data_IF_751918235706
#
_entry.id   IF_751918235706
#
_cell.length_a   1.000
_cell.length_b   1.000
_cell.length_c   1.000
_cell.angle_alpha   90.00
_cell.angle_beta   90.00
_cell.angle_gamma   90.00
#
_symmetry.space_group_name_H-M   'P 1'
#
loop_
_entity.id
_entity.type
_entity.pdbx_description
1 polymer ?
#
# COMPACT_ATOMS: atom_id res chain seq x y z
N UNK A 1 46.62 -40.25 -15.70
CA UNK A 1 46.00 -41.53 -14.95
C UNK A 1 44.52 -41.01 -14.16
N UNK A 2 43.47 -40.95 -15.11
CA UNK A 2 42.17 -41.67 -15.13
C UNK A 2 42.07 -41.27 -13.92
N UNK A 3 40.39 -40.58 -13.67
CA UNK A 3 39.01 -40.91 -14.37
C UNK A 3 38.06 -39.64 -14.44
N UNK A 4 37.79 -38.81 -15.68
CA UNK A 4 36.27 -38.70 -15.87
C UNK A 4 35.00 -38.47 -15.21
N UNK A 5 34.17 -37.26 -15.18
CA UNK A 5 32.78 -36.87 -14.58
C UNK A 5 32.04 -38.02 -15.16
N UNK A 6 30.86 -37.48 -15.49
CA UNK A 6 29.85 -37.11 -13.98
C UNK A 6 28.40 -37.89 -14.08
N UNK A 7 27.49 -37.22 -13.07
CA UNK A 7 26.12 -37.51 -13.44
C UNK A 7 25.54 -37.38 -11.83
N UNK A 8 24.05 -36.21 -12.17
CA UNK A 8 22.95 -36.72 -11.48
C UNK A 8 22.64 -36.51 -9.87
N UNK A 9 22.33 -35.47 -9.33
CA UNK A 9 21.40 -35.55 -7.85
C UNK A 9 20.11 -34.34 -8.34
N UNK A 10 19.77 -33.96 -8.84
CA UNK A 10 18.13 -33.41 -8.67
C UNK A 10 17.43 -34.15 -8.34
N UNK A 11 17.96 -33.91 -6.51
CA UNK A 11 16.28 -34.15 -5.89
C UNK A 11 16.59 -33.76 -4.60
N UNK A 12 15.31 -32.96 -3.44
CA UNK A 12 15.35 -32.54 -2.31
C UNK A 12 15.77 -31.63 -1.76
N UNK A 13 16.12 -30.42 -2.43
CA UNK A 13 16.34 -28.86 -1.71
C UNK A 13 15.55 -27.86 -1.99
N UNK A 14 14.36 -28.69 -2.62
CA UNK A 14 12.65 -27.47 -2.56
C UNK A 14 11.99 -27.48 -1.79
N UNK A 15 12.23 -28.75 -0.61
CA UNK A 15 10.74 -29.19 0.58
C UNK A 15 11.91 -28.32 2.02
N UNK A 16 12.42 -27.84 1.84
CA UNK A 16 13.23 -26.59 2.63
C UNK A 16 12.81 -25.26 2.75
N UNK A 17 12.36 -24.88 1.64
CA UNK A 17 11.81 -23.83 1.73
C UNK A 17 10.63 -23.43 1.79
N UNK A 18 9.39 -24.52 2.54
CA UNK A 18 8.52 -24.17 3.45
C UNK A 18 8.63 -24.00 4.58
N UNK A 19 9.70 -23.63 5.12
CA UNK A 19 9.86 -23.13 6.82
C UNK A 19 10.72 -21.77 6.56
N UNK A 20 10.43 -20.86 6.02
CA UNK A 20 11.48 -19.42 5.99
C UNK A 20 10.42 -18.13 6.65
N UNK A 21 9.37 -18.31 6.62
CA UNK A 21 8.62 -16.94 7.31
C UNK A 21 7.55 -17.19 7.90
N UNK A 22 6.83 -18.16 8.37
CA UNK A 22 5.98 -18.38 9.27
C UNK A 22 6.36 -18.27 10.55
N UNK A 23 7.67 -18.27 10.91
CA UNK A 23 7.77 -18.06 12.08
C UNK A 23 8.09 -16.70 13.03
N UNK A 24 8.13 -15.45 12.02
CA UNK A 24 8.52 -13.97 12.38
C UNK A 24 7.54 -13.32 13.00
N UNK A 25 6.00 -13.94 13.19
CA UNK A 25 4.60 -13.13 12.98
C UNK A 25 4.11 -13.75 15.01
N UNK A 26 4.75 -14.46 15.37
CA UNK A 26 4.46 -14.58 17.24
C UNK A 26 5.65 -13.80 18.11
N UNK A 27 6.40 -13.06 17.44
CA UNK A 27 7.71 -12.27 18.45
C UNK A 27 7.51 -11.43 18.19
N UNK A 28 7.14 -10.11 17.49
CA UNK A 28 7.13 -8.80 17.00
C UNK A 28 6.24 -8.02 18.06
N UNK A 29 6.35 -8.31 18.71
CA UNK A 29 5.77 -8.00 20.59
C UNK A 29 6.04 -6.39 20.84
N UNK A 30 7.32 -6.46 20.68
CA UNK A 30 8.09 -5.93 21.90
C UNK A 30 9.62 -5.02 20.39
N UNK A 31 8.92 -3.89 20.05
CA UNK A 31 9.48 -2.24 20.16
C UNK A 31 8.62 -1.45 19.63
N UNK A 32 8.52 -0.45 20.27
CA UNK A 32 7.40 0.86 20.54
C UNK A 32 7.48 2.11 19.35
N UNK A 33 7.46 1.80 18.49
CA UNK A 33 6.66 2.92 17.52
C UNK A 33 5.97 2.07 16.67
N UNK A 34 4.51 2.66 16.39
CA UNK A 34 3.43 1.86 15.46
C UNK A 34 3.88 2.74 14.21
N UNK A 35 4.01 1.27 13.73
CA UNK A 35 3.75 1.65 11.38
C UNK A 35 2.76 1.96 11.47
N UNK A 36 1.86 2.84 12.29
CA UNK A 36 0.46 3.53 11.68
C UNK A 36 1.50 5.00 11.33
N UNK A 37 2.10 5.17 11.94
CA UNK A 37 3.25 6.96 11.27
C UNK A 37 3.06 6.85 9.92
N UNK A 38 3.60 5.79 9.12
CA UNK A 38 3.97 5.58 8.02
C UNK A 38 3.08 6.20 7.04
N UNK A 39 1.66 5.87 7.19
CA UNK A 39 0.70 6.50 6.11
C UNK A 39 0.27 8.08 6.80
N UNK A 40 0.83 8.82 7.95
CA UNK A 40 0.66 10.06 8.10
C UNK A 40 1.90 11.17 7.37
N UNK A 41 3.07 10.23 7.86
CA UNK A 41 4.04 10.73 6.47
C UNK A 41 3.97 11.24 5.42
N UNK A 42 3.13 10.12 4.87
CA UNK A 42 2.99 10.71 2.92
C UNK A 42 1.96 11.77 2.74
N UNK A 43 1.29 12.24 4.13
CA UNK A 43 0.54 13.58 3.94
C UNK A 43 1.12 14.70 3.75
N UNK A 44 2.53 14.78 4.73
CA UNK A 44 3.38 15.80 4.33
C UNK A 44 4.37 15.97 3.40
N UNK A 45 4.75 14.60 2.33
CA UNK A 45 5.57 14.39 1.50
C UNK A 45 4.80 15.27 -0.11
N UNK A 46 3.35 15.68 0.18
CA UNK A 46 2.58 15.82 -1.08
C UNK A 46 3.11 17.86 -1.29
N UNK A 47 4.30 18.24 -0.71
CA UNK A 47 4.30 19.76 -0.77
C UNK A 47 4.92 20.19 -2.39
N UNK A 48 5.25 19.13 -3.34
CA UNK A 48 6.13 19.63 -4.24
C UNK A 48 5.27 20.72 -4.70
N UNK A 49 6.28 21.79 -4.77
CA UNK A 49 5.57 22.66 -5.61
C UNK A 49 5.46 22.98 -7.60
N UNK A 50 4.21 22.24 -7.78
CA UNK A 50 3.84 22.17 -8.99
C UNK A 50 3.22 23.32 -9.95
N UNK A 51 4.12 23.85 -10.84
CA UNK A 51 4.55 25.02 -11.09
C UNK A 51 3.09 25.31 -12.16
N UNK A 52 2.01 25.49 -12.02
CA UNK A 52 0.51 25.54 -12.35
C UNK A 52 0.35 27.10 -12.63
N UNK A 53 0.80 27.60 -14.20
CA UNK A 53 0.36 28.88 -14.29
C UNK A 53 -0.80 28.50 -15.36
N UNK A 54 -1.90 28.47 -15.22
CA UNK A 54 -3.01 28.51 -16.28
C UNK A 54 -4.89 28.73 -15.33
N UNK A 55 -5.16 29.89 -15.58
CA UNK A 55 -6.70 29.87 -15.34
C UNK A 55 -7.23 28.73 -14.99
N UNK A 56 -7.10 28.44 -13.51
CA UNK A 56 -6.99 27.54 -12.75
C UNK A 56 -8.71 27.03 -12.58
N UNK A 57 -9.45 25.87 -13.08
CA UNK A 57 -10.24 25.36 -13.27
C UNK A 57 -9.58 23.99 -12.09
N UNK A 58 -9.75 24.21 -11.23
CA UNK A 58 -9.32 22.98 -10.04
C UNK A 58 -9.85 21.89 -10.59
N UNK A 59 -8.47 21.19 -10.48
CA UNK A 59 -7.78 19.70 -10.67
C UNK A 59 -8.79 19.11 -10.15
N UNK A 60 -8.93 18.74 -8.75
CA UNK A 60 -9.81 18.29 -7.75
C UNK A 60 -11.49 17.81 -8.22
N UNK A 61 -11.92 19.39 -9.27
CA UNK A 61 -13.29 19.21 -9.37
C UNK A 61 -13.08 18.29 -11.02
N UNK A 62 -12.25 17.48 -11.25
CA UNK A 62 -12.63 17.07 -12.71
C UNK A 62 -12.85 15.75 -12.68
N UNK A 63 -14.19 14.71 -12.67
CA UNK A 63 -14.10 13.61 -12.52
C UNK A 63 -13.00 12.56 -13.46
N UNK A 64 -11.82 11.87 -12.66
CA UNK A 64 -11.43 10.98 -12.98
C UNK A 64 -12.22 10.39 -14.53
N UNK A 65 -11.20 10.84 -15.35
CA UNK A 65 -12.32 9.89 -16.77
C UNK A 65 -12.50 7.98 -16.52
N UNK A 66 -13.30 7.51 -16.94
CA UNK A 66 -13.11 6.05 -16.90
C UNK A 66 -12.44 5.59 -17.86
N UNK A 67 -11.05 5.16 -17.69
CA UNK A 67 -10.32 4.57 -18.31
C UNK A 67 -10.90 3.92 -19.43
N UNK A 68 -10.45 3.59 -20.51
CA UNK A 68 -11.64 2.65 -21.36
C UNK A 68 -10.34 1.55 -21.47
N UNK A 69 -11.22 0.04 -21.59
CA UNK A 69 -10.49 -0.87 -21.46
C UNK A 69 -9.99 -1.27 -23.16
N UNK A 70 -8.24 -1.30 -23.49
CA UNK A 70 -7.87 -1.49 -24.88
C UNK A 70 -7.53 -2.73 -24.97
N UNK A 71 -7.77 -3.31 -26.53
CA UNK A 71 -7.60 -4.66 -27.03
C UNK A 71 -6.48 -5.75 -26.03
N UNK A 72 -5.39 -5.01 -25.47
CA UNK A 72 -4.34 -5.59 -25.03
C UNK A 72 -4.18 -5.94 -23.61
N UNK A 73 -5.78 -5.05 -23.21
CA UNK A 73 -6.11 -5.56 -21.91
C UNK A 73 -7.06 -6.53 -21.44
N UNK A 74 -7.89 -7.12 -22.82
CA UNK A 74 -8.84 -8.23 -23.01
C UNK A 74 -7.70 -9.66 -23.58
N UNK A 75 -6.61 -9.41 -24.53
CA UNK A 75 -5.57 -10.16 -24.53
C UNK A 75 -4.99 -10.77 -23.68
N UNK A 76 -4.55 -9.90 -22.31
CA UNK A 76 -3.65 -10.13 -21.34
C UNK A 76 -4.73 -10.63 -20.51
N UNK A 77 -5.95 -10.60 -20.16
CA UNK A 77 -7.28 -10.75 -19.45
C UNK A 77 -7.58 -12.40 -19.87
N UNK A 78 -7.59 -12.52 -21.10
CA UNK A 78 -8.30 -14.28 -21.32
C UNK A 78 -6.84 -14.94 -21.36
N UNK A 79 -5.83 -14.70 -22.06
CA UNK A 79 -4.99 -15.17 -22.17
C UNK A 79 -3.45 -15.91 -21.15
N UNK A 80 -3.84 -14.96 -20.35
CA UNK A 80 -2.89 -15.26 -19.16
C UNK A 80 -3.35 -15.28 -17.89
N UNK A 81 -4.18 -14.45 -17.64
CA UNK A 81 -4.97 -14.14 -16.28
C UNK A 81 -6.15 -14.87 -16.01
N UNK A 82 -6.95 -15.73 -17.10
CA UNK A 82 -7.85 -16.64 -16.92
C UNK A 82 -7.21 -17.97 -17.13
N UNK A 83 -6.34 -17.91 -17.93
CA UNK A 83 -5.33 -19.10 -17.58
C UNK A 83 -4.71 -19.63 -16.35
N UNK A 84 -4.10 -18.80 -16.04
CA UNK A 84 -3.53 -18.51 -14.32
C UNK A 84 -5.13 -19.32 -13.49
N UNK A 85 -5.70 -18.59 -13.29
CA UNK A 85 -6.55 -18.94 -12.72
C UNK A 85 -7.77 -19.83 -12.98
N UNK A 86 -7.80 -20.98 -13.96
CA UNK A 86 -8.35 -22.08 -14.37
C UNK A 86 -7.52 -23.11 -13.84
N UNK A 87 -6.38 -22.86 -13.27
CA UNK A 87 -5.56 -24.35 -12.87
C UNK A 87 -5.75 -24.62 -11.69
N UNK A 88 -6.64 -23.78 -10.56
CA UNK A 88 -7.48 -24.30 -9.51
C UNK A 88 -8.75 -25.26 -9.70
N UNK A 89 -9.27 -24.62 -10.69
CA UNK A 89 -10.50 -25.93 -10.56
C UNK A 89 -10.17 -26.90 -11.19
N UNK A 90 -8.97 -26.62 -12.28
CA UNK A 90 -8.29 -28.02 -13.32
C UNK A 90 -7.91 -29.12 -12.04
N UNK A 91 -7.12 -28.37 -11.13
CA UNK A 91 -5.99 -28.81 -10.28
C UNK A 91 -7.39 -29.92 -9.47
N UNK A 92 -8.41 -29.04 -9.13
CA UNK A 92 -9.38 -29.76 -8.23
C UNK A 92 -9.51 -31.20 -8.77
N UNK A 93 -10.39 -30.74 -10.15
CA UNK A 93 -11.26 -31.89 -11.10
C UNK A 93 -9.96 -32.92 -11.23
N UNK A 94 -8.78 -32.91 -11.35
CA UNK A 94 -7.85 -33.76 -12.35
C UNK A 94 -7.11 -34.13 -10.74
N UNK A 95 -7.42 -33.80 -9.39
CA UNK A 95 -7.08 -34.63 -8.30
C UNK A 95 -8.12 -35.58 -7.76
N UNK A 96 -9.53 -34.96 -7.88
CA UNK A 96 -10.51 -35.97 -7.39
C UNK A 96 -10.58 -37.08 -8.34
N UNK A 97 -10.54 -36.41 -9.86
CA UNK A 97 -10.34 -37.53 -10.79
C UNK A 97 -9.51 -39.11 -10.68
N UNK A 98 -7.98 -38.47 -10.51
CA UNK A 98 -7.00 -39.74 -10.13
C UNK A 98 -7.42 -40.43 -9.03
N UNK A 99 -7.84 -39.95 -7.89
CA UNK A 99 -8.44 -40.47 -6.67
C UNK A 99 -9.28 -41.64 -6.91
N UNK A 100 -10.30 -41.24 -7.64
CA UNK A 100 -11.55 -41.93 -8.04
C UNK A 100 -11.35 -43.00 -8.61
N UNK A 101 -10.38 -43.04 -9.41
CA UNK A 101 -10.27 -43.74 -10.97
C UNK A 101 -8.93 -45.11 -10.09
N UNK A 102 -8.32 -44.37 -9.14
CA UNK A 102 -7.32 -45.31 -8.47
C UNK A 102 -6.00 -45.31 -9.54
N UNK A 103 -6.37 -44.65 -10.93
CA UNK A 103 -5.38 -44.70 -11.76
C UNK A 103 -3.49 -44.02 -11.28
N UNK A 104 -3.53 -43.29 -10.51
CA UNK A 104 -2.27 -42.68 -9.95
C UNK A 104 -1.35 -43.70 -9.84
N UNK A 105 -1.48 -44.95 -9.36
CA UNK A 105 -0.59 -46.51 -9.23
C UNK A 105 -0.71 -46.89 -10.41
N UNK A 106 -0.96 -46.83 -11.36
CA UNK A 106 -0.55 -47.60 -12.47
C UNK A 106 0.05 -46.40 -13.54
N UNK A 107 -0.12 -45.18 -13.14
CA UNK A 107 -0.07 -44.28 -14.79
C UNK A 107 1.62 -44.15 -15.01
N UNK A 108 1.69 -43.58 -15.75
CA UNK A 108 2.88 -43.06 -16.36
C UNK A 108 3.57 -41.79 -15.34
N UNK A 109 4.78 -41.79 -15.14
CA UNK A 109 5.75 -40.73 -14.51
C UNK A 109 5.21 -39.58 -14.83
N UNK A 110 5.08 -39.10 -15.97
CA UNK A 110 4.37 -37.44 -15.98
C UNK A 110 2.84 -37.62 -15.51
N UNK A 111 2.12 -38.52 -15.99
CA UNK A 111 0.67 -38.19 -14.82
C UNK A 111 0.74 -38.13 -13.30
N UNK A 112 1.15 -39.00 -12.88
CA UNK A 112 1.87 -39.13 -11.44
C UNK A 112 2.56 -37.31 -10.78
N UNK A 113 3.45 -36.81 -11.75
CA UNK A 113 4.37 -35.57 -11.31
C UNK A 113 2.99 -34.11 -11.43
N UNK A 114 1.78 -34.32 -12.78
CA UNK A 114 0.78 -33.91 -12.92
C UNK A 114 -0.15 -33.73 -11.20
N UNK A 115 -0.71 -35.49 -11.15
CA UNK A 115 -1.52 -35.30 -9.98
C UNK A 115 -0.75 -34.81 -8.52
N UNK A 116 0.04 -35.19 -8.08
CA UNK A 116 1.18 -34.27 -7.36
C UNK A 116 1.47 -32.43 -7.48
N UNK A 117 1.18 -32.04 -8.62
CA UNK A 117 1.11 -30.66 -8.59
C UNK A 117 -0.17 -30.07 -8.35
N UNK A 118 -0.95 -30.96 -8.95
CA UNK A 118 -2.56 -30.80 -8.77
C UNK A 118 -2.88 -30.51 -7.17
N UNK A 119 -2.40 -31.75 -6.22
CA UNK A 119 -2.16 -31.76 -4.91
C UNK A 119 -1.97 -30.58 -4.32
N UNK A 120 -0.46 -29.96 -5.20
CA UNK A 120 0.05 -28.73 -3.89
C UNK A 120 -1.31 -27.62 -3.75
N UNK A 121 -1.53 -27.49 -5.33
CA UNK A 121 -2.46 -26.37 -5.90
C UNK A 121 -3.46 -26.39 -4.58
N UNK A 122 -4.19 -28.21 -4.80
CA UNK A 122 -5.47 -28.19 -3.99
C UNK A 122 -5.52 -27.68 -2.42
N UNK A 123 -3.93 -28.27 -2.04
CA UNK A 123 -3.74 -27.63 -0.28
C UNK A 123 -3.16 -26.17 -0.31
N UNK A 124 -2.85 -25.63 -1.06
CA UNK A 124 -2.58 -24.38 -1.07
C UNK A 124 -3.70 -23.78 -0.84
N UNK A 125 -5.02 -23.91 -2.09
CA UNK A 125 -5.85 -23.50 -2.30
C UNK A 125 -6.96 -23.26 -0.54
N UNK A 126 -6.77 -24.59 -0.13
CA UNK A 126 -7.28 -24.93 1.40
C UNK A 126 -6.52 -23.91 2.27
N UNK A 127 -5.24 -23.97 2.27
CA UNK A 127 -4.61 -23.28 2.92
C UNK A 127 -4.81 -21.26 2.70
N UNK A 128 -4.79 -20.96 1.48
CA UNK A 128 -5.02 -19.63 1.20
C UNK A 128 -7.04 -19.37 1.72
N UNK A 129 -7.43 -20.24 1.81
CA UNK A 129 -9.09 -19.92 2.25
C UNK A 129 -8.90 -19.47 3.60
N UNK A 130 -8.25 -20.47 4.04
CA UNK A 130 -8.17 -20.27 5.97
C UNK A 130 -7.63 -19.09 6.44
N UNK A 131 -6.64 -18.42 4.87
CA UNK A 131 -6.17 -17.37 5.51
C UNK A 131 -6.73 -16.39 5.48
N UNK A 132 -7.63 -16.21 4.22
CA UNK A 132 -8.57 -15.10 3.67
C UNK A 132 -9.37 -15.14 4.76
N UNK A 133 -9.97 -16.00 5.46
CA UNK A 133 -11.03 -15.77 6.49
C UNK A 133 -10.03 -16.01 7.98
N UNK A 134 -9.12 -15.87 8.15
CA UNK A 134 -8.18 -15.57 9.45
C UNK A 134 -8.41 -13.84 9.67
N UNK A 135 -7.54 -13.64 8.14
CA UNK A 135 -7.88 -11.47 7.90
C UNK A 135 -8.62 -10.84 7.67
N UNK A 136 -9.34 -11.26 7.14
CA UNK A 136 -11.52 -10.99 7.24
C UNK A 136 -11.70 -10.65 8.29
N UNK A 137 -11.39 -11.07 9.62
CA UNK A 137 -11.50 -10.71 10.87
C UNK A 137 -11.49 -9.38 10.94
N UNK A 138 -12.25 -8.26 11.88
CA UNK A 138 -12.04 -7.13 11.89
C UNK A 138 -10.41 -7.20 12.93
N UNK A 139 -9.47 -6.15 12.68
CA UNK A 139 -8.25 -6.10 13.78
C UNK A 139 -9.13 -5.51 14.97
N UNK A 140 -8.39 -6.02 15.97
CA UNK A 140 -8.93 -5.32 17.17
C UNK A 140 -8.42 -3.81 17.59
N UNK A 141 -9.11 -2.80 18.15
CA UNK A 141 -9.18 -1.58 17.74
C UNK A 141 -7.62 -0.89 18.56
N UNK A 142 -7.34 0.15 18.13
CA UNK A 142 -5.84 0.72 18.54
C UNK A 142 -5.81 1.08 20.10
N UNK A 143 -5.15 0.26 20.80
CA UNK A 143 -5.08 0.92 22.05
C UNK A 143 -4.18 1.80 22.40
N UNK A 144 -4.75 2.92 21.54
CA UNK A 144 -3.86 4.25 21.85
C UNK A 144 -4.51 5.57 22.41
N UNK A 145 -4.23 5.83 23.23
CA UNK A 145 -4.56 6.91 24.29
C UNK A 145 -5.15 8.09 23.66
N UNK A 146 -6.63 8.28 23.46
CA UNK A 146 -7.09 9.36 22.79
C UNK A 146 -6.73 10.90 23.12
N UNK A 147 -6.25 11.20 23.91
CA UNK A 147 -5.56 12.07 23.90
C UNK A 147 -4.65 12.26 23.11
N UNK A 148 -3.37 11.74 22.92
CA UNK A 148 -2.34 11.76 22.44
C UNK A 148 -2.53 11.90 21.13
N UNK A 149 -3.79 10.76 20.89
CA UNK A 149 -3.90 10.48 19.11
C UNK A 149 -4.38 12.00 19.04
N UNK A 150 -5.24 12.50 19.73
CA UNK A 150 -5.77 14.00 19.06
C UNK A 150 -4.61 15.00 19.50
N UNK A 151 -3.27 15.22 20.13
CA UNK A 151 -2.76 16.02 20.56
C UNK A 151 -1.62 15.51 18.81
N UNK A 152 -1.33 14.11 18.53
CA UNK A 152 -0.49 14.23 17.58
C UNK A 152 -1.14 14.42 15.99
N UNK A 153 -2.52 14.52 16.41
CA UNK A 153 -3.20 14.72 14.95
C UNK A 153 -3.62 16.23 14.29
N UNK A 154 -4.00 17.03 16.08
CA UNK A 154 -4.39 18.66 15.65
C UNK A 154 -2.80 18.87 15.31
N UNK A 155 -1.72 18.36 15.79
CA UNK A 155 -0.57 19.10 15.23
C UNK A 155 0.38 19.27 14.27
N UNK A 156 0.05 17.94 13.49
CA UNK A 156 -0.30 17.95 12.08
C UNK A 156 -0.90 18.32 11.50
N UNK A 157 -2.26 18.56 11.39
CA UNK A 157 -2.63 19.71 10.96
C UNK A 157 -2.65 20.73 10.89
N UNK A 158 -2.18 21.45 11.98
CA UNK A 158 -1.70 22.52 12.16
C UNK A 158 -0.34 23.00 11.22
N UNK A 159 0.90 21.85 11.27
CA UNK A 159 2.19 21.75 10.52
C UNK A 159 1.90 22.11 9.02
N UNK A 160 0.49 21.70 8.58
CA UNK A 160 0.11 22.11 7.38
C UNK A 160 -0.55 23.49 7.40
N UNK A 161 -1.02 24.00 8.33
CA UNK A 161 -1.19 25.91 7.80
C UNK A 161 0.37 26.41 8.49
N UNK A 162 1.25 26.24 8.50
CA UNK A 162 2.25 27.06 8.70
C UNK A 162 3.08 27.63 7.74
N UNK A 163 3.08 28.84 7.69
CA UNK A 163 3.60 29.43 6.71
C UNK A 163 4.84 28.98 6.58
N UNK A 164 5.81 28.71 5.42
CA UNK A 164 7.04 27.72 5.29
C UNK A 164 7.45 29.51 4.85
N UNK A 165 8.67 29.16 5.01
CA UNK A 165 9.38 31.04 4.72
C UNK A 165 9.77 30.25 3.34
N UNK A 166 9.52 31.67 2.24
CA UNK A 166 9.89 31.54 0.93
C UNK A 166 10.95 31.09 0.67
N UNK A 167 12.28 31.46 1.55
CA UNK A 167 13.90 30.46 1.29
C UNK A 167 13.64 29.11 1.44
N UNK A 168 13.07 28.18 1.55
CA UNK A 168 13.72 26.66 0.97
C UNK A 168 14.21 25.93 2.18
N UNK A 169 14.32 26.60 3.46
CA UNK A 169 14.81 26.25 4.53
C UNK A 169 13.97 24.79 5.33
N UNK A 170 14.77 23.79 5.57
CA UNK A 170 14.18 22.35 5.82
C UNK A 170 13.60 23.00 7.11
N UNK A 171 12.04 22.40 7.08
CA UNK A 171 11.13 21.86 8.19
C UNK A 171 12.14 21.13 8.96
N UNK A 172 12.96 20.29 8.93
CA UNK A 172 13.62 19.63 9.94
C UNK A 172 14.12 20.07 11.11
N UNK A 173 14.60 21.17 10.86
CA UNK A 173 15.64 22.34 11.48
C UNK A 173 14.95 23.31 12.20
N UNK A 174 13.51 23.90 11.64
CA UNK A 174 13.02 24.49 12.84
C UNK A 174 12.22 24.08 13.76
N UNK A 175 11.73 22.77 13.62
CA UNK A 175 11.43 21.73 14.34
C UNK A 175 12.36 21.19 15.36
N UNK A 176 13.27 20.77 15.38
CA UNK A 176 14.13 20.54 16.47
C UNK A 176 14.31 21.41 17.06
N UNK A 177 14.62 22.71 16.75
CA UNK A 177 15.26 23.40 17.45
C UNK A 177 14.36 24.53 18.40
N UNK A 178 12.90 23.80 18.31
CA UNK A 178 11.61 24.85 19.14
C UNK A 178 11.02 24.52 19.94
N UNK A 179 11.52 24.99 21.18
CA UNK A 179 10.58 23.69 22.46
C UNK A 179 9.44 24.03 22.49
N UNK A 180 8.89 22.54 22.62
CA UNK A 180 7.25 22.27 22.93
C UNK A 180 6.08 23.16 22.92
N UNK A 181 6.05 24.24 23.79
CA UNK A 181 5.80 25.09 23.92
C UNK A 181 5.21 26.31 22.90
N UNK A 182 6.16 26.38 22.12
CA UNK A 182 6.10 27.55 20.87
C UNK A 182 5.64 27.31 19.49
N UNK A 183 5.61 25.79 19.18
CA UNK A 183 4.75 25.47 17.79
C UNK A 183 2.96 25.91 18.83
N UNK A 184 2.53 26.20 19.11
CA UNK A 184 1.34 26.64 20.30
C UNK A 184 1.00 28.17 19.43
N UNK A 185 2.63 28.95 19.05
CA UNK A 185 2.02 30.37 18.65
C UNK A 185 2.39 30.24 17.13
N UNK A 186 2.31 29.52 16.00
CA UNK A 186 2.02 29.64 14.80
C UNK A 186 0.58 30.25 14.37
N UNK A 187 0.25 31.44 14.06
CA UNK A 187 -0.56 32.19 13.61
C UNK A 187 -1.37 31.08 12.58
N UNK A 188 -2.19 30.11 13.04
CA UNK A 188 -3.14 29.50 12.43
C UNK A 188 -4.74 30.42 11.52
N UNK A 189 -3.87 30.41 10.21
CA UNK A 189 -4.63 31.63 9.21
C UNK A 189 -4.97 30.50 8.22
N UNK A 190 -6.18 30.97 8.06
CA UNK A 190 -7.22 30.51 7.10
C UNK A 190 -6.32 30.18 5.55
N UNK A 191 -6.58 29.18 4.85
CA UNK A 191 -5.76 29.15 3.66
C UNK A 191 -6.65 29.89 2.73
N UNK A 192 -6.23 30.64 2.12
CA UNK A 192 -6.89 31.50 0.14
C UNK A 192 -7.34 29.98 -0.33
N UNK A 193 -8.60 30.01 -0.74
CA UNK A 193 -9.34 28.67 -1.89
C UNK A 193 -8.02 28.38 -3.39
N UNK A 194 -7.77 29.59 -3.42
CA UNK A 194 -6.99 29.65 -4.99
C UNK A 194 -5.30 29.63 -4.56
N UNK A 195 -4.95 29.27 -3.15
CA UNK A 195 -3.74 29.24 -3.01
C UNK A 195 -3.07 27.67 -3.45
N UNK A 196 -1.81 27.79 -4.23
CA UNK A 196 -1.38 26.16 -4.57
C UNK A 196 -1.67 25.15 -3.75
N UNK A 197 -0.60 25.53 -2.44
CA UNK A 197 -0.88 24.34 -1.00
C UNK A 197 -2.36 23.79 -1.15
N UNK A 198 -3.36 24.46 -0.86
CA UNK A 198 -4.69 24.68 -0.77
C UNK A 198 -5.29 23.54 -2.42
N UNK A 199 -4.97 23.91 -3.17
CA UNK A 199 -4.75 23.26 -4.15
C UNK A 199 -4.56 21.75 -4.23
N UNK A 200 -3.03 21.94 -4.14
CA UNK A 200 -2.45 20.67 -4.01
C UNK A 200 -3.21 19.73 -3.12
N UNK A 201 -3.09 20.23 -1.94
CA UNK A 201 -3.91 19.42 -0.62
C UNK A 201 -5.22 18.43 -0.88
N UNK A 202 -6.35 19.73 -1.56
CA UNK A 202 -7.57 19.10 -2.43
C UNK A 202 -7.31 18.02 -2.98
N UNK A 203 -6.46 17.97 -4.41
CA UNK A 203 -6.21 17.05 -5.03
C UNK A 203 -5.49 15.47 -4.38
N UNK A 204 -4.84 15.69 -3.72
CA UNK A 204 -4.20 15.08 -2.49
C UNK A 204 -5.70 14.17 -1.71
N UNK A 205 -6.21 14.94 -1.39
CA UNK A 205 -7.45 14.85 -0.29
C UNK A 205 -8.56 13.50 -0.82
N UNK A 206 -8.85 14.24 -2.26
CA UNK A 206 -9.93 13.77 -2.77
C UNK A 206 -9.23 12.43 -3.22
N UNK A 207 -8.22 11.64 -3.31
CA UNK A 207 -8.06 10.17 -3.25
C UNK A 207 -8.41 9.39 -2.64
N UNK A 208 -8.57 9.51 -1.03
CA UNK A 208 -8.99 9.43 -0.16
C UNK A 208 -10.56 9.46 -0.45
N UNK A 209 -11.00 9.94 -1.18
CA UNK A 209 -13.05 9.94 -1.51
C UNK A 209 -12.72 9.12 -2.74
N UNK A 210 -11.93 8.15 -3.22
CA UNK A 210 -11.94 7.34 -4.35
C UNK A 210 -12.19 8.51 -5.93
N UNK A 211 -11.15 9.43 -5.55
CA UNK A 211 -11.29 10.78 -6.85
C UNK A 211 -12.39 11.33 -6.86
N UNK A 212 -13.36 11.42 -6.18
CA UNK A 212 -14.43 12.18 -6.23
C UNK A 212 -14.58 13.29 -6.57
N UNK A 213 -15.31 14.24 -7.34
CA UNK A 213 -15.43 15.55 -7.27
C UNK A 213 -15.14 16.15 -6.04
N UNK A 214 -14.33 17.38 -5.99
CA UNK A 214 -14.43 17.54 -4.49
C UNK A 214 -15.43 18.36 -3.98
N UNK A 215 -16.25 19.16 -5.27
CA UNK A 215 -17.71 19.64 -4.62
C UNK A 215 -18.28 18.76 -3.87
N UNK A 216 -18.74 17.73 -4.87
CA UNK A 216 -19.43 16.54 -4.14
C UNK A 216 -18.90 15.96 -2.47
N UNK A 217 -17.94 15.67 -2.27
CA UNK A 217 -17.80 15.92 -0.90
C UNK A 217 -18.22 16.23 0.09
N UNK A 218 -18.98 15.67 1.09
CA UNK A 218 -20.00 16.27 2.14
C UNK A 218 -19.62 16.17 3.64
N UNK A 219 -19.46 17.12 4.43
CA UNK A 219 -19.08 17.17 5.82
C UNK A 219 -19.15 15.63 6.14
N UNK A 220 -20.37 15.02 6.26
CA UNK A 220 -19.97 13.47 6.77
C UNK A 220 -19.15 12.76 6.30
N UNK A 221 -18.92 13.20 5.05
CA UNK A 221 -17.64 11.79 4.41
C UNK A 221 -16.40 12.17 5.20
N UNK A 222 -15.92 13.67 5.44
CA UNK A 222 -14.89 14.00 5.81
C UNK A 222 -14.96 13.34 7.55
N UNK A 223 -16.21 13.46 8.17
CA UNK A 223 -16.03 13.05 9.56
C UNK A 223 -15.74 11.62 9.46
N UNK A 224 -16.35 10.90 8.77
CA UNK A 224 -15.79 9.16 8.60
C UNK A 224 -14.63 9.15 8.53
N UNK A 225 -13.98 9.90 7.54
CA UNK A 225 -12.64 9.75 7.01
C UNK A 225 -11.35 9.99 8.27
N UNK A 226 -11.93 11.43 8.49
CA UNK A 226 -11.69 11.58 9.99
C UNK A 226 -11.37 10.99 11.30
N UNK A 227 -12.65 10.60 11.72
CA UNK A 227 -12.84 9.37 12.56
C UNK A 227 -11.89 8.37 12.34
N UNK A 228 -11.87 7.66 11.04
CA UNK A 228 -10.67 6.20 10.87
C UNK A 228 -9.91 6.80 10.83
N UNK A 229 -9.33 8.13 10.87
CA UNK A 229 -7.58 8.70 10.53
C UNK A 229 -7.35 8.52 12.37
N UNK A 230 -8.14 9.33 12.88
CA UNK A 230 -7.73 9.07 14.45
C UNK A 230 -7.59 7.81 15.44
N UNK A 231 -8.77 7.00 14.97
CA UNK A 231 -9.20 6.28 15.90
C UNK A 231 -9.07 4.94 15.26
N UNK A 232 -8.79 4.33 14.07
CA UNK A 232 -9.08 3.05 13.47
C UNK A 232 -10.32 2.30 13.17
N UNK A 233 -11.48 3.08 13.46
CA UNK A 233 -12.28 2.24 13.15
C UNK A 233 -13.85 3.62 12.53
N UNK A 234 -14.82 2.81 12.13
CA UNK A 234 -16.00 3.20 11.15
C UNK A 234 -16.47 4.20 12.67
N UNK A 235 -16.83 5.58 12.04
CA UNK A 235 -17.90 6.41 12.79
C UNK A 235 -19.12 5.68 13.49
N UNK A 236 -19.52 5.68 14.39
CA UNK A 236 -20.81 4.99 15.58
C UNK A 236 -21.19 6.28 14.64
N UNK A 237 -23.25 6.14 15.14
CA UNK A 237 -24.35 7.11 15.23
C UNK A 237 -23.74 8.30 16.68
N UNK A 238 -24.79 9.06 15.85
CA UNK A 238 -23.62 10.51 16.57
C UNK A 238 -24.03 10.82 18.12
N UNK A 239 -25.03 9.81 18.78
CA UNK A 239 -25.21 9.64 19.79
C UNK A 239 -24.33 8.51 20.62
N UNK A 240 -23.70 8.04 20.22
CA UNK A 240 -23.18 7.05 20.62
C UNK A 240 -21.39 7.34 20.41
N UNK A 241 -20.95 8.46 20.01
CA UNK A 241 -19.94 9.03 19.81
C UNK A 241 -19.19 10.21 21.08
N UNK A 242 -18.06 9.42 22.43
CA UNK A 242 -17.69 9.65 23.66
C UNK A 242 -17.75 11.68 23.12
N UNK A 243 -17.94 12.17 24.07
CA UNK A 243 -17.88 13.62 24.12
C UNK A 243 -16.69 14.23 24.11
N UNK A 244 -15.75 13.81 24.14
CA UNK A 244 -14.31 13.93 24.00
C UNK A 244 -13.80 13.62 22.50
N UNK A 245 -14.39 12.50 22.26
CA UNK A 245 -14.28 12.56 20.61
C UNK A 245 -14.51 13.07 19.65
N UNK A 246 -16.25 13.81 20.19
CA UNK A 246 -16.94 14.58 19.28
C UNK A 246 -16.16 15.74 19.33
N UNK A 247 -15.46 16.40 20.35
CA UNK A 247 -14.75 17.90 20.41
C UNK A 247 -13.41 17.41 19.33
N UNK A 248 -12.65 16.77 19.43
CA UNK A 248 -11.88 16.29 18.39
C UNK A 248 -12.01 16.33 17.62
N UNK A 249 -12.62 15.67 16.32
CA UNK A 249 -13.40 15.48 15.48
C UNK A 249 -13.82 16.67 14.91
N UNK A 250 -14.72 18.00 15.99
CA UNK A 250 -14.89 18.58 15.26
C UNK A 250 -13.89 19.98 15.39
N UNK A 251 -12.89 19.62 15.96
CA UNK A 251 -11.73 20.58 15.96
C UNK A 251 -10.59 19.89 14.89
N UNK A 252 -10.24 18.94 14.59
CA UNK A 252 -10.10 18.65 13.18
C UNK A 252 -11.01 18.71 12.26
N UNK A 253 -11.65 18.84 11.70
CA UNK A 253 -12.70 19.27 10.70
C UNK A 253 -13.09 20.67 10.22
N UNK A 254 -12.69 21.72 11.39
CA UNK A 254 -12.57 23.37 11.14
C UNK A 254 -10.72 23.39 11.11
N UNK A 255 -9.58 22.54 11.50
CA UNK A 255 -8.56 22.54 11.21
C UNK A 255 -8.24 22.25 9.35
N UNK A 256 -9.11 21.27 9.19
CA UNK A 256 -8.73 20.57 7.80
C UNK A 256 -9.77 21.46 7.03
N UNK A 257 -10.49 22.51 6.84
CA UNK A 257 -11.55 23.26 6.35
C UNK A 257 -10.51 24.28 6.09
N UNK A 258 -9.74 24.94 7.24
CA UNK A 258 -8.97 26.03 7.10
C UNK A 258 -7.87 25.55 5.96
N UNK A 259 -7.21 24.20 5.93
CA UNK A 259 -6.11 23.83 5.49
C UNK A 259 -6.96 23.32 3.64
N UNK A 260 -7.94 23.11 3.50
CA UNK A 260 -9.15 23.29 2.32
C UNK A 260 -8.95 24.74 1.85
N UNK A 261 -9.24 25.95 2.43
CA UNK A 261 -9.89 27.25 2.03
C UNK A 261 -11.04 27.49 1.78
N UNK A 262 -11.88 26.75 2.46
CA UNK A 262 -13.42 26.26 1.90
C UNK A 262 -13.80 25.68 2.65
N UNK A 263 -15.38 26.18 3.19
CA UNK A 263 -15.95 25.13 3.83
C UNK A 263 -16.66 24.75 3.60
N UNK A 264 -16.48 23.01 3.86
CA UNK A 264 -17.02 21.82 3.56
C UNK A 264 -19.00 21.84 3.68
N UNK A 265 -19.63 21.77 2.30
CA UNK A 265 -20.64 22.04 2.66
C UNK A 265 -21.82 20.52 3.57
N UNK A 266 -22.30 20.62 4.31
CA UNK A 266 -23.26 19.97 5.05
C UNK A 266 -24.03 19.14 3.91
N UNK A 267 -24.17 17.93 4.63
CA UNK A 267 -25.10 16.61 4.34
C UNK A 267 -24.10 15.23 4.49
N UNK A 268 -24.87 15.08 3.63
CA UNK A 268 -24.59 13.48 2.96
C UNK A 268 -24.71 12.72 1.44
N UNK A 269 -24.01 12.79 0.71
CA UNK A 269 -23.93 12.25 -0.53
C UNK A 269 -23.61 10.47 -1.38
N UNK A 270 -24.68 9.52 -1.43
CA UNK A 270 -24.70 8.24 -1.11
C UNK A 270 -23.20 8.04 -2.72
N UNK A 271 -23.35 8.29 -3.48
CA UNK A 271 -22.39 8.42 -4.81
C UNK A 271 -20.94 8.32 -3.82
N UNK A 272 -20.67 9.08 -2.87
CA UNK A 272 -19.42 9.80 -2.83
C UNK A 272 -18.81 8.20 -0.92
N UNK A 273 -17.52 7.63 -1.38
CA UNK A 273 -17.42 6.89 -0.19
C UNK A 273 -15.68 7.34 0.30
N UNK A 274 -15.38 7.54 1.52
CA UNK A 274 -14.01 7.39 1.90
C UNK A 274 -13.65 6.31 2.13
N UNK A 275 -12.36 5.76 1.77
CA UNK A 275 -11.75 5.18 1.68
C UNK A 275 -10.93 4.86 2.87
N UNK A 276 -11.61 3.80 3.87
CA UNK A 276 -11.28 3.47 5.24
C UNK A 276 -10.28 2.21 5.28
N UNK A 277 -9.14 2.18 4.55
CA UNK A 277 -7.99 1.26 4.95
C UNK A 277 -8.55 -0.10 5.50
N UNK A 278 -8.75 0.13 6.73
CA UNK A 278 -8.48 -0.95 7.76
C UNK A 278 -9.93 -1.09 8.47
N UNK A 279 -10.92 -0.39 7.81
CA UNK A 279 -12.23 -1.08 8.33
C UNK A 279 -13.33 -1.67 7.00
N UNK A 280 -12.57 -0.87 5.90
CA UNK A 280 -13.19 -1.50 4.86
C UNK A 280 -13.18 -2.73 4.24
N UNK A 281 -14.34 -3.48 3.87
CA UNK A 281 -13.87 -5.19 3.82
C UNK A 281 -12.80 -5.15 2.73
N UNK A 282 -11.66 -6.31 3.28
CA UNK A 282 -10.97 -5.99 2.09
C UNK A 282 -11.24 -7.74 1.56
N UNK A 283 -11.73 -7.16 0.12
CA UNK A 283 -11.92 -7.85 -1.51
C UNK A 283 -10.69 -9.03 -1.19
N UNK A 284 -10.45 -10.19 -1.16
CA UNK A 284 -9.23 -11.12 -1.21
C UNK A 284 -10.07 -11.28 -1.84
N UNK A 285 -8.99 -11.40 -2.81
CA UNK A 285 -9.34 -12.16 -4.64
C UNK A 285 -7.95 -13.76 -4.31
N UNK A 286 -8.58 -14.34 -4.89
CA UNK A 286 -8.03 -15.59 -4.73
C UNK A 286 -6.58 -16.07 -5.23
N UNK A 287 -5.65 -16.27 -5.19
CA UNK A 287 -3.98 -16.00 -6.18
C UNK A 287 -3.73 -17.71 -5.92
N UNK A 288 -3.52 -18.85 -6.99
CA UNK A 288 -3.29 -20.08 -7.01
C UNK A 288 -1.80 -19.95 -6.55
N UNK A 289 -1.43 -21.32 -6.21
CA UNK A 289 0.22 -21.73 -6.09
C UNK A 289 0.61 -20.87 -7.28
N UNK A 290 0.00 -21.29 -8.69
CA UNK A 290 0.87 -21.18 -10.01
C UNK A 290 0.89 -19.89 -10.23
N UNK A 291 0.56 -19.12 -9.71
CA UNK A 291 0.72 -17.37 -9.77
C UNK A 291 1.48 -17.50 -9.44
N UNK A 292 1.98 -17.80 -7.98
CA UNK A 292 3.26 -17.16 -7.18
C UNK A 292 4.41 -17.78 -7.65
N UNK A 293 4.38 -19.19 -8.12
CA UNK A 293 5.67 -19.51 -8.94
C UNK A 293 5.79 -18.77 -10.53
N UNK A 294 4.48 -18.42 -11.11
CA UNK A 294 4.63 -17.68 -12.12
C UNK A 294 5.77 -16.27 -12.39
N UNK A 295 5.04 -15.55 -10.51
CA UNK A 295 5.20 -14.21 -10.45
C UNK A 295 6.93 -14.65 -9.95
N UNK A 296 7.33 -15.10 -9.00
CA UNK A 296 9.03 -15.84 -8.57
C UNK A 296 9.74 -15.87 -9.91
N UNK A 297 9.27 -16.92 -11.15
CA UNK A 297 10.17 -17.18 -12.18
C UNK A 297 10.12 -15.43 -13.04
N UNK A 298 9.31 -14.59 -13.17
CA UNK A 298 9.53 -13.27 -13.57
C UNK A 298 10.76 -12.80 -12.81
N UNK A 299 10.34 -12.36 -11.96
CA UNK A 299 10.89 -12.06 -10.72
C UNK A 299 12.27 -12.70 -10.85
N UNK A 300 12.56 -13.64 -10.83
CA UNK A 300 14.01 -14.27 -10.58
C UNK A 300 15.06 -14.01 -12.35
N UNK A 301 13.85 -13.79 -13.29
CA UNK A 301 14.40 -13.79 -14.59
C UNK A 301 14.74 -12.06 -14.68
N UNK A 302 13.86 -11.17 -14.41
CA UNK A 302 14.19 -9.80 -14.12
C UNK A 302 15.38 -9.45 -13.50
N UNK A 303 15.57 -10.09 -12.64
CA UNK A 303 16.64 -10.13 -11.39
C UNK A 303 18.20 -10.21 -12.61
N UNK A 304 17.99 -11.88 -13.16
CA UNK A 304 19.29 -11.88 -13.78
C UNK A 304 19.76 -11.34 -14.65
N UNK A 305 18.40 -10.83 -15.66
CA UNK A 305 18.42 -9.79 -16.73
C UNK A 305 19.32 -8.54 -16.42
N UNK A 306 18.50 -7.89 -14.94
CA UNK A 306 19.05 -6.56 -14.41
C UNK A 306 20.62 -6.42 -14.11
N UNK A 307 21.15 -7.85 -13.74
CA UNK A 307 22.46 -8.30 -13.35
C UNK A 307 23.23 -8.14 -14.69
N UNK A 308 23.06 -8.91 -15.26
CA UNK A 308 23.54 -9.00 -16.65
C UNK A 308 24.10 -7.64 -17.19
N UNK A 309 22.82 -6.92 -17.65
CA UNK A 309 22.46 -6.00 -18.72
C UNK A 309 22.82 -4.96 -18.18
N UNK A 310 22.73 -4.18 -17.00
CA UNK A 310 22.35 -3.09 -16.27
C UNK A 310 23.79 -3.07 -15.16
N UNK A 311 24.27 -3.76 -14.62
CA UNK A 311 25.11 -3.77 -13.34
C UNK A 311 24.58 -4.00 -12.05
N UNK A 312 23.43 -4.21 -12.27
CA UNK A 312 22.47 -4.01 -11.27
C UNK A 312 22.64 -4.82 -10.00
N UNK A 313 23.23 -4.53 -8.85
CA UNK A 313 23.41 -4.97 -7.43
C UNK A 313 22.33 -4.78 -6.44
N UNK A 314 22.00 -6.33 -6.03
CA UNK A 314 20.93 -6.66 -4.59
C UNK A 314 21.94 -6.29 -3.83
N UNK A 315 21.57 -5.15 -2.85
CA UNK A 315 22.61 -4.89 -1.60
C UNK A 315 21.42 -4.93 -0.48
N UNK A 316 21.94 -5.04 0.71
CA UNK A 316 20.87 -5.06 2.18
C UNK A 316 21.79 -4.02 3.13
N UNK A 317 21.04 -2.97 3.57
CA UNK A 317 21.79 -2.08 4.56
C UNK A 317 20.24 -1.98 5.57
N UNK A 318 20.56 -2.39 6.77
CA UNK A 318 20.03 -1.88 8.22
C UNK A 318 18.60 -2.60 8.18
N UNK A 319 18.47 -4.62 7.34
CA UNK A 319 17.52 -5.07 6.91
C UNK A 319 16.21 -4.16 6.02
N UNK A 320 17.06 -3.48 5.12
CA UNK A 320 15.98 -2.96 3.95
C UNK A 320 16.97 -3.60 2.69
N UNK A 321 16.39 -4.27 2.14
CA UNK A 321 16.80 -4.87 0.69
C UNK A 321 16.47 -3.78 -0.34
N UNK A 322 17.67 -3.81 -1.21
CA UNK A 322 17.77 -2.49 -2.42
C UNK A 322 18.54 -3.05 -3.68
N UNK A 323 18.22 -2.28 -4.78
CA UNK A 323 18.77 -2.55 -6.40
C UNK A 323 19.24 -1.05 -6.49
N UNK A 324 20.88 -1.34 -6.58
CA UNK A 324 21.20 -0.41 -6.39
C UNK A 324 22.52 -0.54 -8.17
N UNK A 325 22.24 0.31 -8.54
CA UNK A 325 23.20 0.71 -10.20
C UNK A 325 24.42 1.80 -9.85
N UNK A 326 25.60 1.53 -10.17
CA UNK A 326 26.35 1.82 -9.84
C UNK A 326 26.75 2.10 -11.37
N UNK A 327 27.26 3.07 -12.06
CA UNK A 327 27.65 3.61 -13.36
C UNK A 327 29.49 3.30 -13.05
N UNK A 328 30.49 2.56 -13.69
CA UNK A 328 31.92 2.73 -13.62
C UNK A 328 32.09 4.25 -13.21
N UNK A 329 31.95 5.16 -13.92
CA UNK A 329 32.56 6.23 -13.91
C UNK A 329 31.71 7.49 -12.69
N UNK A 330 31.05 7.16 -12.11
CA UNK A 330 30.42 7.45 -10.83
C UNK A 330 31.49 7.98 -10.32
N UNK A 331 31.61 8.54 -9.09
CA UNK A 331 32.39 9.35 -8.34
C UNK A 331 31.36 10.04 -7.19
N UNK A 332 31.44 9.83 -5.99
CA UNK A 332 30.76 10.37 -5.13
C UNK A 332 30.71 12.09 -5.10
N UNK A 333 32.37 12.71 -5.04
CA UNK A 333 32.63 14.13 -4.74
C UNK A 333 32.13 14.70 -6.36
N UNK A 334 32.59 13.99 -7.64
CA UNK A 334 32.04 14.89 -8.84
C UNK A 334 31.50 14.74 -9.43
N UNK A 335 30.63 13.30 -9.74
CA UNK A 335 29.13 13.17 -10.23
C UNK A 335 27.80 13.42 -9.04
N UNK A 336 26.43 13.53 -10.08
CA UNK A 336 25.25 13.82 -9.89
C UNK A 336 24.87 12.94 -8.65
N UNK A 337 24.27 13.41 -7.78
CA UNK A 337 23.56 12.84 -6.45
C UNK A 337 22.43 12.24 -6.96
N UNK A 338 22.90 10.71 -6.11
CA UNK A 338 21.74 9.73 -6.61
C UNK A 338 20.26 9.83 -6.50
N UNK A 339 19.95 8.69 -8.11
CA UNK A 339 18.29 9.31 -7.70
C UNK A 339 17.86 8.20 -7.10
N UNK A 340 17.02 8.20 -6.22
CA UNK A 340 16.13 6.55 -5.57
C UNK A 340 14.59 7.02 -6.06
N UNK A 341 14.72 5.34 -6.54
CA UNK A 341 13.68 4.81 -6.64
C UNK A 341 13.03 4.28 -5.74
N UNK A 342 11.49 4.76 -5.18
CA UNK A 342 10.61 3.77 -4.43
C UNK A 342 9.34 3.60 -5.33
N UNK A 343 9.26 1.66 -5.00
CA UNK A 343 8.10 1.38 -5.89
C UNK A 343 6.82 0.78 -4.60
N UNK A 344 5.75 1.16 -5.00
CA UNK A 344 4.88 0.65 -3.95
C UNK A 344 4.58 -0.56 -3.59
N UNK A 345 3.60 -0.87 -3.39
CA UNK A 345 2.83 -3.07 -3.01
C UNK A 345 3.00 -3.24 -4.21
N UNK A 346 3.89 -3.99 -5.11
CA UNK A 346 4.30 -4.30 -6.06
C UNK A 346 4.30 -6.02 -6.38
N UNK A 347 4.46 -6.49 -7.01
CA UNK A 347 4.80 -7.76 -7.38
C UNK A 347 6.24 -7.65 -8.48
N UNK A 348 7.31 -7.89 -8.09
CA UNK A 348 8.30 -8.50 -8.07
C UNK A 348 9.32 -7.32 -8.44
N UNK A 349 10.70 -7.83 -8.42
CA UNK A 349 12.19 -7.26 -8.11
C UNK A 349 12.41 -5.64 -7.28
N UNK A 350 11.46 -5.09 -6.11
CA UNK A 350 11.16 -5.87 -5.07
C UNK A 350 10.34 -5.90 -4.24
#
# INVERSE_FOLDING_TARGET
MHSNDPIFSISLHILCLLITTGKLQRECCLTSLPRKCMLMILFASGLLPLRLHSTMTDISERPTPRRSRIWSFYFILFLIVISIFFSVPLAWCFAFYSIYTAKWKTSSKALTILFFISCCEVVFTIYHCHLACCISNKPPFATGEATDIRIAFIRLLKAGLAKIPSNGGELETLLVDQPVNLVSEIPIVQLDCHDPRTIAFRHTLHTWFCNAPFSSIRRHHVEKWLYWTMYNTALPPSDQIPADRRSALNEAVVLLQMQIGWEIPEGSNDDVRPMLLTVDETNIFWRPLTFYIVVAMINWFAMKTYAVFLDVRLCQSNGIEYLIRTPSNWDSATSPRPIVFLHGLGLGVL
#
